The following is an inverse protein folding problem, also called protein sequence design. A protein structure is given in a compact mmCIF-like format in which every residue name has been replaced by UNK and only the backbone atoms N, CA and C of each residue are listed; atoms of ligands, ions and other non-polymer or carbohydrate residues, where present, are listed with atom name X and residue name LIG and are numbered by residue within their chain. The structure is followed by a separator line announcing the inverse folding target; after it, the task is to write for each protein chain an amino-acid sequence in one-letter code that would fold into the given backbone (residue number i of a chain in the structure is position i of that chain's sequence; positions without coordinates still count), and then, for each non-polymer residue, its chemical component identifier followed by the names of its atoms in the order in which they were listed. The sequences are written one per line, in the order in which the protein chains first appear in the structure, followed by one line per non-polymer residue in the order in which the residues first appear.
data_IF_604207924546
#
_entry.id   IF_604207924546
#
_cell.length_a   1.000
_cell.length_b   1.000
_cell.length_c   1.000
_cell.angle_alpha   90.00
_cell.angle_beta   90.00
_cell.angle_gamma   90.00
#
_symmetry.space_group_name_H-M   'P 1'
#
loop_
_entity.id
_entity.type
_entity.pdbx_description
1 polymer ?
#
# COMPACT_ATOMS: atom_id res chain seq x y z
N UNK A 1 -15.79 -20.77 9.57
CA UNK A 1 -14.97 -20.68 10.36
C UNK A 1 -15.95 -19.44 11.63
N UNK A 2 -16.37 -20.24 12.83
CA UNK A 2 -17.07 -19.16 13.45
C UNK A 2 -15.98 -18.63 14.53
N UNK A 3 -15.95 -17.60 15.13
CA UNK A 3 -14.85 -16.91 16.03
C UNK A 3 -14.67 -17.82 17.13
N UNK A 4 -15.77 -18.98 17.45
CA UNK A 4 -15.81 -19.95 18.75
C UNK A 4 -14.97 -20.85 18.92
N UNK A 5 -14.58 -21.20 17.08
CA UNK A 5 -13.88 -22.50 17.47
C UNK A 5 -12.39 -22.34 18.21
N UNK A 6 -11.98 -21.88 19.40
CA UNK A 6 -11.24 -21.98 20.01
C UNK A 6 -11.35 -21.02 21.34
N UNK A 7 -12.63 -20.74 21.73
CA UNK A 7 -13.33 -20.40 23.35
C UNK A 7 -13.23 -21.91 24.16
N UNK A 8 -12.49 -21.95 24.69
CA UNK A 8 -12.41 -23.33 25.89
C UNK A 8 -13.20 -22.93 26.87
N UNK A 9 -14.68 -24.13 27.51
CA UNK A 9 -15.47 -23.88 28.51
C UNK A 9 -15.10 -23.39 29.40
N UNK A 10 -13.71 -22.95 29.53
CA UNK A 10 -12.43 -22.99 30.86
C UNK A 10 -12.79 -21.49 30.81
N UNK A 11 -12.22 -20.86 29.17
CA UNK A 11 -11.89 -19.81 28.95
C UNK A 11 -13.05 -18.13 29.23
N UNK A 12 -14.80 -19.41 28.86
CA UNK A 12 -15.64 -18.91 28.87
C UNK A 12 -16.52 -18.79 30.27
N UNK A 13 -15.61 -19.72 31.07
CA UNK A 13 -15.83 -19.72 33.01
C UNK A 13 -14.61 -19.20 33.84
N UNK A 14 -14.02 -18.05 33.46
CA UNK A 14 -12.97 -17.46 33.92
C UNK A 14 -12.98 -16.21 33.58
N UNK A 15 -13.97 -16.22 32.27
CA UNK A 15 -14.14 -14.80 32.18
C UNK A 15 -15.78 -14.57 33.15
N UNK A 16 -16.44 -15.44 33.56
CA UNK A 16 -17.98 -15.62 34.42
C UNK A 16 -17.29 -15.43 36.03
N UNK A 17 -16.53 -16.97 36.08
CA UNK A 17 -16.09 -16.67 37.50
C UNK A 17 -14.97 -15.79 38.39
N UNK A 18 -13.96 -14.67 37.72
CA UNK A 18 -13.62 -13.63 38.22
C UNK A 18 -14.60 -12.89 38.68
N UNK A 19 -15.91 -13.02 38.19
CA UNK A 19 -17.32 -12.06 39.39
C UNK A 19 -18.26 -12.65 40.24
N UNK A 20 -17.96 -11.95 41.43
CA UNK A 20 -18.74 -13.05 42.37
C UNK A 20 -20.17 -12.72 42.11
N UNK A 21 -21.36 -13.08 42.64
CA UNK A 21 -22.88 -13.04 42.49
C UNK A 21 -22.74 -11.72 43.28
N UNK A 22 -21.67 -11.40 44.01
CA UNK A 22 -22.31 -10.07 44.90
C UNK A 22 -21.73 -8.45 44.21
N UNK A 23 -21.28 -9.21 43.12
CA UNK A 23 -20.69 -8.00 42.04
C UNK A 23 -21.67 -7.95 40.88
N UNK A 24 -23.08 -8.30 40.99
CA UNK A 24 -23.93 -7.90 40.36
C UNK A 24 -24.91 -6.80 40.95
N UNK A 25 -24.32 -5.51 40.61
CA UNK A 25 -24.99 -4.05 40.26
C UNK A 25 -25.32 -3.57 42.10
N UNK A 26 -24.69 -2.81 42.17
CA UNK A 26 -25.35 -1.62 42.48
C UNK A 26 -26.11 -0.94 40.89
N UNK A 27 -27.63 -0.74 41.06
CA UNK A 27 -27.92 -0.68 39.48
C UNK A 27 -27.30 0.46 38.26
N UNK A 28 -26.72 0.83 39.12
CA UNK A 28 -25.54 2.08 37.84
C UNK A 28 -24.50 1.37 37.66
N UNK A 29 -24.09 0.31 37.55
CA UNK A 29 -22.63 0.06 37.39
C UNK A 29 -22.96 -1.21 36.41
N UNK A 30 -24.01 -1.55 35.59
CA UNK A 30 -24.02 -2.53 34.87
C UNK A 30 -23.70 -1.80 33.64
N UNK A 31 -24.23 -0.81 33.10
CA UNK A 31 -23.95 -0.04 31.49
C UNK A 31 -22.32 -0.07 31.25
N UNK A 32 -21.89 0.38 32.24
CA UNK A 32 -20.42 0.82 32.34
C UNK A 32 -19.67 -0.65 32.22
N UNK A 33 -20.34 -1.71 33.18
CA UNK A 33 -19.12 -2.80 32.82
C UNK A 33 -19.94 -3.69 31.26
N UNK A 34 -21.22 -3.51 30.93
CA UNK A 34 -21.62 -3.78 29.46
C UNK A 34 -20.89 -3.17 28.30
N UNK A 35 -20.57 -1.83 28.58
CA UNK A 35 -20.24 -1.06 27.57
C UNK A 35 -18.12 -1.29 27.56
N UNK A 36 -17.56 -1.97 28.73
CA UNK A 36 -16.46 -2.22 28.92
C UNK A 36 -15.89 -3.61 28.09
N UNK A 37 -16.82 -4.38 28.38
CA UNK A 37 -17.12 -5.81 27.47
C UNK A 37 -17.68 -5.71 26.74
N UNK A 38 -18.05 -5.44 25.81
CA UNK A 38 -18.72 -4.40 24.62
C UNK A 38 -17.55 -4.20 23.61
N UNK A 39 -16.55 -3.19 24.07
CA UNK A 39 -15.25 -2.53 23.44
C UNK A 39 -14.59 -3.48 23.71
N UNK A 40 -13.79 -4.54 24.26
CA UNK A 40 -13.00 -5.07 24.02
C UNK A 40 -13.30 -6.30 23.01
N UNK A 41 -14.40 -6.94 22.70
CA UNK A 41 -14.88 -8.19 22.47
C UNK A 41 -14.98 -7.56 20.34
N UNK A 42 -15.01 -6.09 20.75
CA UNK A 42 -15.75 -5.26 19.46
C UNK A 42 -13.49 -5.15 18.67
N UNK A 43 -12.75 -4.76 19.86
CA UNK A 43 -11.55 -4.65 19.20
C UNK A 43 -10.81 -5.68 19.09
N UNK A 44 -11.13 -7.04 19.50
CA UNK A 44 -10.64 -8.44 19.08
C UNK A 44 -11.75 -8.97 17.83
N UNK A 45 -12.81 -8.64 17.38
CA UNK A 45 -13.31 -9.00 16.02
C UNK A 45 -12.73 -7.49 14.88
N UNK A 46 -12.65 -6.28 15.73
CA UNK A 46 -11.90 -5.50 14.29
C UNK A 46 -10.52 -6.38 14.00
N UNK A 47 -9.41 -6.64 14.71
CA UNK A 47 -8.08 -6.96 14.82
C UNK A 47 -8.44 -8.26 13.88
N UNK A 48 -9.17 -9.24 14.70
CA UNK A 48 -9.03 -10.47 13.50
C UNK A 48 -9.43 -10.41 12.27
N UNK A 49 -10.47 -9.58 11.81
CA UNK A 49 -11.11 -9.21 10.67
C UNK A 49 -9.91 -8.49 9.76
N UNK A 50 -8.88 -7.51 10.54
CA UNK A 50 -7.98 -6.63 9.79
C UNK A 50 -6.83 -7.79 9.13
N UNK A 51 -6.55 -8.83 10.25
CA UNK A 51 -5.36 -9.38 9.86
C UNK A 51 -6.09 -10.60 8.72
N UNK A 52 -7.19 -11.15 8.65
CA UNK A 52 -8.00 -11.93 7.47
C UNK A 52 -7.48 -11.40 6.48
N UNK A 53 -8.11 -10.18 6.28
CA UNK A 53 -7.65 -9.08 5.29
C UNK A 53 -6.29 -8.87 4.75
N UNK A 54 -5.89 -8.31 5.83
CA UNK A 54 -3.70 -8.44 5.24
C UNK A 54 -3.64 -9.99 5.06
N UNK A 55 -3.81 -10.91 5.42
CA UNK A 55 -3.22 -12.28 5.05
C UNK A 55 -3.98 -12.64 3.78
N UNK A 56 -5.12 -12.15 3.21
CA UNK A 56 -5.69 -12.14 1.84
C UNK A 56 -4.72 -11.37 0.77
N UNK A 57 -4.50 -9.79 1.05
CA UNK A 57 -4.08 -9.51 0.39
C UNK A 57 -1.96 -9.69 0.76
N UNK A 58 -1.76 -9.87 1.35
CA UNK A 58 -0.36 -10.51 0.77
C UNK A 58 -0.20 -11.90 0.32
N UNK A 59 -1.62 -12.99 0.11
CA UNK A 59 -1.20 -14.00 -0.82
C UNK A 59 -1.55 -13.46 -2.17
N UNK A 60 -2.22 -12.54 -2.36
CA UNK A 60 -2.55 -12.04 -3.53
C UNK A 60 -1.41 -11.02 -4.17
N UNK A 61 -0.85 -10.39 -3.22
CA UNK A 61 0.21 -9.58 -3.76
C UNK A 61 1.76 -10.77 -4.02
N UNK A 62 2.07 -12.11 -3.33
CA UNK A 62 2.94 -12.71 -3.55
C UNK A 62 2.88 -13.47 -4.20
N UNK A 63 2.14 -13.98 -4.87
CA UNK A 63 0.97 -14.90 -6.46
C UNK A 63 1.47 -13.53 -7.20
N UNK A 64 1.04 -12.78 -7.27
CA UNK A 64 1.27 -11.55 -8.55
C UNK A 64 3.04 -11.12 -8.87
N UNK A 65 3.55 -11.04 -6.89
CA UNK A 65 5.13 -10.66 -7.34
C UNK A 65 5.71 -12.31 -8.08
N UNK A 66 5.93 -13.11 -7.75
CA UNK A 66 6.13 -14.96 -8.17
C UNK A 66 5.26 -14.75 -10.15
N UNK A 67 4.48 -14.47 -10.12
CA UNK A 67 4.23 -14.10 -11.28
C UNK A 67 4.89 -13.49 -12.40
N UNK A 68 5.32 -12.09 -12.05
CA UNK A 68 6.08 -11.35 -12.44
C UNK A 68 7.65 -11.71 -12.54
N UNK A 69 8.42 -12.35 -11.32
CA UNK A 69 9.48 -12.70 -11.29
C UNK A 69 9.75 -13.86 -12.44
N UNK A 70 8.60 -14.78 -12.29
CA UNK A 70 8.82 -15.79 -13.87
C UNK A 70 8.75 -15.14 -14.57
N UNK A 71 8.00 -14.34 -15.49
CA UNK A 71 7.87 -13.27 -16.67
C UNK A 71 9.15 -12.13 -16.40
N UNK A 72 10.06 -12.18 -16.22
CA UNK A 72 11.00 -11.36 -15.97
C UNK A 72 12.18 -11.95 -16.01
N UNK A 73 12.55 -13.43 -16.01
CA UNK A 73 13.19 -14.64 -16.10
C UNK A 73 12.67 -15.02 -17.43
N UNK A 74 11.85 -15.07 -18.04
CA UNK A 74 11.67 -15.16 -19.17
C UNK A 74 11.89 -14.31 -19.99
N UNK A 75 11.82 -13.02 -20.04
CA UNK A 75 11.95 -11.94 -20.71
C UNK A 75 13.84 -11.88 -20.92
N UNK A 76 14.13 -11.65 -20.16
CA UNK A 76 16.05 -11.87 -19.83
C UNK A 76 16.23 -12.98 -20.67
N UNK A 77 15.62 -14.41 -20.68
CA UNK A 77 16.28 -15.84 -21.27
C UNK A 77 15.94 -15.38 -22.47
N UNK A 78 14.84 -14.63 -23.05
CA UNK A 78 14.17 -14.04 -24.25
C UNK A 78 15.51 -13.43 -24.82
N UNK A 79 15.83 -12.26 -24.02
CA UNK A 79 16.64 -10.84 -24.81
C UNK A 79 18.23 -11.75 -25.11
N UNK A 80 18.60 -12.46 -24.12
CA UNK A 80 19.89 -13.51 -24.34
C UNK A 80 20.06 -13.87 -25.54
N UNK A 81 18.71 -14.78 -26.07
CA UNK A 81 18.62 -15.56 -26.98
C UNK A 81 18.61 -14.54 -28.21
N UNK A 82 18.06 -13.73 -28.55
CA UNK A 82 17.91 -12.68 -29.17
C UNK A 82 19.36 -11.50 -29.71
N UNK A 83 20.15 -11.33 -28.70
CA UNK A 83 21.20 -11.32 -28.72
C UNK A 83 22.71 -11.93 -29.51
N UNK A 84 22.02 -13.31 -28.86
CA UNK A 84 22.73 -14.65 -29.50
C UNK A 84 22.40 -14.81 -30.89
N UNK A 85 21.56 -14.54 -31.31
CA UNK A 85 20.97 -14.51 -32.61
C UNK A 85 21.12 -13.51 -33.53
N UNK A 86 21.91 -12.02 -32.72
CA UNK A 86 22.68 -10.97 -33.35
C UNK A 86 21.85 -9.41 -33.58
N UNK A 87 20.72 -9.54 -33.32
CA UNK A 87 20.10 -8.26 -32.98
C UNK A 87 20.24 -7.56 -31.72
N UNK A 88 21.25 -6.55 -31.76
CA UNK A 88 21.57 -5.50 -30.52
C UNK A 88 20.37 -4.96 -30.60
N UNK A 89 19.94 -4.48 -29.44
CA UNK A 89 18.50 -4.02 -28.93
C UNK A 89 18.93 -2.89 -28.30
N UNK A 90 19.86 -2.38 -28.32
CA UNK A 90 21.08 -0.99 -27.83
C UNK A 90 21.64 -0.61 -29.39
N UNK A 91 20.57 0.11 -29.89
CA UNK A 91 21.16 0.96 -30.89
C UNK A 91 19.69 2.40 -30.70
N UNK A 92 20.22 3.13 -30.07
CA UNK A 92 20.37 4.57 -30.04
C UNK A 92 21.30 5.07 -30.59
N UNK A 93 20.87 5.00 -31.99
CA UNK A 93 21.95 6.10 -32.68
C UNK A 93 21.38 7.39 -32.51
N UNK A 94 21.53 7.96 -31.73
CA UNK A 94 21.00 9.18 -31.61
C UNK A 94 22.48 10.13 -32.17
N UNK A 95 22.81 9.78 -33.61
CA UNK A 95 23.55 10.35 -34.62
C UNK A 95 22.69 11.46 -35.36
N UNK A 96 22.27 12.91 -34.32
CA UNK A 96 22.24 13.44 -35.36
C UNK A 96 23.10 14.67 -36.07
N UNK A 97 23.94 13.47 -37.02
CA UNK A 97 24.84 14.53 -37.42
C UNK A 97 24.16 16.12 -37.76
N UNK A 98 25.31 16.73 -37.64
CA UNK A 98 25.14 18.29 -37.73
C UNK A 98 25.40 19.16 -39.13
N UNK A 99 24.47 18.88 -39.52
CA UNK A 99 24.37 20.25 -40.89
C UNK A 99 24.46 21.59 -40.44
N UNK A 100 25.73 21.86 -40.23
CA UNK A 100 25.70 23.66 -40.58
C UNK A 100 25.75 24.23 -41.44
N UNK A 101 25.23 25.40 -40.89
CA UNK A 101 25.25 26.86 -41.65
C UNK A 101 24.74 27.69 -40.89
N UNK A 102 26.47 29.12 -40.86
CA UNK A 102 25.90 30.16 -40.44
C UNK A 102 25.21 31.30 -40.67
N UNK A 103 24.90 31.72 -39.35
CA UNK A 103 24.19 33.16 -39.69
C UNK A 103 24.32 33.54 -38.33
N UNK A 104 25.54 34.76 -37.30
CA UNK A 104 25.72 35.69 -37.35
C UNK A 104 25.12 35.94 -35.57
N UNK A 105 25.57 35.92 -34.49
CA UNK A 105 25.58 36.11 -33.50
C UNK A 105 25.12 37.71 -32.93
N UNK A 106 24.03 38.06 -32.80
CA UNK A 106 23.42 39.72 -31.76
C UNK A 106 23.44 39.17 -30.34
N UNK A 107 24.53 39.48 -29.51
CA UNK A 107 24.22 39.75 -28.19
C UNK A 107 24.13 40.82 -27.72
N UNK A 108 24.02 41.52 -26.86
CA UNK A 108 22.28 41.47 -26.06
C UNK A 108 21.83 42.52 -26.09
N UNK A 109 20.42 43.03 -26.04
CA UNK A 109 19.88 44.29 -25.70
C UNK A 109 19.43 44.13 -24.25
N UNK A 110 19.98 44.40 -23.07
CA UNK A 110 19.06 44.28 -21.84
C UNK A 110 18.36 45.68 -21.83
N UNK A 111 17.17 45.27 -21.02
CA UNK A 111 16.94 46.93 -20.10
C UNK A 111 15.77 47.48 -20.47
N UNK A 112 14.48 47.26 -20.40
CA UNK A 112 14.15 48.33 -19.34
C UNK A 112 12.38 47.97 -18.65
N UNK A 113 12.32 47.66 -17.17
CA UNK A 113 11.37 47.64 -16.65
C UNK A 113 10.14 48.25 -17.25
N UNK A 114 8.89 47.89 -16.81
CA UNK A 114 7.30 48.25 -16.37
C UNK A 114 6.50 47.15 -15.57
N UNK A 115 6.55 47.07 -14.55
CA UNK A 115 5.26 47.05 -14.19
C UNK A 115 4.02 48.36 -14.49
N UNK A 116 2.81 47.89 -14.15
CA UNK A 116 2.22 47.14 -12.76
C UNK A 116 0.68 46.84 -13.38
N UNK A 117 -0.01 45.43 -12.65
CA UNK A 117 -0.90 46.37 -11.86
C UNK A 117 -2.78 45.41 -13.04
N UNK A 118 -3.26 44.92 -12.07
CA UNK A 118 -4.81 44.71 -12.19
C UNK A 118 -5.68 44.16 -13.30
N UNK A 119 -6.45 42.98 -13.47
CA UNK A 119 -7.80 43.09 -12.71
C UNK A 119 -8.35 41.40 -12.76
N UNK A 120 -8.57 41.18 -11.83
CA UNK A 120 -10.23 40.53 -11.16
C UNK A 120 -10.88 40.53 -12.48
N UNK A 121 -11.18 38.96 -12.50
CA UNK A 121 -12.97 38.69 -12.67
C UNK A 121 -12.83 37.02 -12.09
#
# INVERSE_FOLDING_TARGET
MCLLEGLTREDLEVEYRDFSASDFLSAGDFPSYFASRMQVRLREVLEYTQELENGRLRRHQSRQSSAVSRLQEEVERLRTKLEVEGIPLDSSDEDVDGSSSDEVPPSPSHSAAAGPSHRRR
#
